data_IF_962607910042
#
_entry.id   IF_962607910042
#
_cell.length_a   1.000
_cell.length_b   1.000
_cell.length_c   1.000
_cell.angle_alpha   90.00
_cell.angle_beta   90.00
_cell.angle_gamma   90.00
#
_symmetry.space_group_name_H-M   'P 1'
#
loop_
_entity.id
_entity.type
_entity.pdbx_description
1 polymer ?
#
# COMPACT_ATOMS: atom_id res chain seq x y z
N UNK A 1 -9.34 -7.72 -11.84
CA UNK A 1 -9.11 -6.86 -11.54
C UNK A 1 -9.48 -5.65 -11.90
N UNK A 2 -10.50 -5.22 -12.96
CA UNK A 2 -10.60 -4.08 -13.13
C UNK A 2 -11.87 -3.27 -12.30
N UNK A 3 -12.27 -4.29 -11.51
CA UNK A 3 -13.45 -3.69 -10.59
C UNK A 3 -13.21 -3.13 -9.25
N UNK A 4 -12.10 -3.01 -9.21
CA UNK A 4 -11.07 -2.36 -8.45
C UNK A 4 -10.64 -0.93 -8.71
N UNK A 5 -10.47 -0.61 -9.57
CA UNK A 5 -9.60 0.79 -10.56
C UNK A 5 -10.56 1.47 -10.93
N UNK A 6 -11.87 1.28 -10.70
CA UNK A 6 -13.04 2.22 -11.70
C UNK A 6 -13.76 2.75 -10.29
N UNK A 7 -13.36 3.42 -9.34
CA UNK A 7 -14.12 4.43 -8.93
C UNK A 7 -13.82 5.76 -8.34
N UNK A 8 -13.61 5.92 -9.85
CA UNK A 8 -12.61 8.00 -9.81
C UNK A 8 -13.35 8.29 -10.95
N UNK A 9 -14.62 8.79 -11.45
CA UNK A 9 -14.67 9.29 -12.81
C UNK A 9 -15.21 10.86 -12.07
N UNK A 10 -15.14 11.62 -12.39
CA UNK A 10 -15.40 12.71 -13.22
C UNK A 10 -16.73 13.44 -13.04
N UNK A 11 -16.81 14.28 -12.15
CA UNK A 11 -17.69 15.44 -12.21
C UNK A 11 -16.66 16.95 -11.71
N UNK A 12 -16.84 17.69 -12.62
CA UNK A 12 -17.00 18.58 -13.96
C UNK A 12 -15.92 19.28 -14.28
N UNK A 13 -15.83 19.62 -15.71
CA UNK A 13 -15.24 20.08 -16.37
C UNK A 13 -16.18 21.00 -17.86
N UNK A 14 -16.18 22.20 -17.82
CA UNK A 14 -16.73 23.42 -18.00
C UNK A 14 -16.08 24.92 -17.87
N UNK A 15 -14.57 25.39 -18.49
CA UNK A 15 -14.41 25.67 -19.84
C UNK A 15 -15.45 27.35 -19.89
N UNK A 16 -14.37 28.58 -20.59
CA UNK A 16 -13.07 28.97 -20.94
C UNK A 16 -13.27 30.12 -21.02
N UNK A 17 -11.71 30.72 -20.99
CA UNK A 17 -11.91 32.46 -21.39
C UNK A 17 -11.48 33.54 -21.04
N UNK A 18 -10.55 34.07 -20.62
CA UNK A 18 -9.89 35.24 -20.76
C UNK A 18 -10.19 36.88 -20.86
N UNK A 19 -9.45 37.77 -20.28
CA UNK A 19 -8.97 39.06 -19.94
C UNK A 19 -9.17 40.20 -19.01
N UNK A 20 -8.44 40.48 -18.16
CA UNK A 20 -8.31 41.80 -17.24
C UNK A 20 -7.54 41.26 -16.25
N UNK A 21 -6.54 41.94 -15.84
CA UNK A 21 -5.54 42.14 -15.03
C UNK A 21 -6.40 43.10 -13.90
N UNK A 22 -7.04 42.05 -13.21
CA UNK A 22 -7.78 42.63 -11.71
C UNK A 22 -7.57 42.27 -10.64
N UNK A 23 -7.10 43.66 -9.76
CA UNK A 23 -6.87 42.87 -8.22
C UNK A 23 -7.17 41.83 -7.71
N UNK A 24 -7.34 40.85 -7.33
CA UNK A 24 -6.97 40.20 -5.81
C UNK A 24 -8.68 39.43 -5.84
N UNK A 25 -8.38 37.99 -6.21
CA UNK A 25 -9.44 37.44 -5.77
C UNK A 25 -9.67 36.53 -4.53
N UNK A 26 -10.33 36.45 -3.34
CA UNK A 26 -10.43 35.88 -2.30
C UNK A 26 -10.25 34.38 -2.28
N UNK A 27 -10.34 33.99 -3.70
CA UNK A 27 -10.21 32.61 -4.14
C UNK A 27 -8.47 32.35 -4.20
N UNK A 28 -8.28 33.30 -4.35
CA UNK A 28 -6.49 33.29 -4.23
C UNK A 28 -5.41 33.02 -3.06
N UNK A 29 -6.66 33.97 -1.83
CA UNK A 29 -6.06 33.83 -0.24
C UNK A 29 -5.93 32.60 -0.06
N UNK A 30 -7.06 31.76 -0.02
CA UNK A 30 -7.54 30.13 0.28
C UNK A 30 -6.30 29.25 0.05
N UNK A 31 -6.32 29.00 -1.61
CA UNK A 31 -5.05 28.48 -1.91
C UNK A 31 -4.07 29.04 -2.20
N UNK A 32 -3.46 30.25 -1.59
CA UNK A 32 -2.26 30.40 -1.23
C UNK A 32 -2.27 30.21 0.67
N UNK A 33 -2.80 29.97 0.88
CA UNK A 33 -2.75 29.20 2.68
C UNK A 33 -2.61 28.16 2.10
N UNK A 34 -3.84 27.02 1.72
CA UNK A 34 -3.65 25.92 1.64
C UNK A 34 -1.65 25.32 0.87
N UNK A 35 -1.62 25.91 0.19
CA UNK A 35 -0.10 25.72 -0.63
C UNK A 35 0.89 25.97 0.26
N UNK A 36 0.57 26.73 0.85
CA UNK A 36 1.46 26.98 2.31
C UNK A 36 1.63 26.22 3.47
N UNK A 37 0.33 25.54 3.89
CA UNK A 37 0.24 24.68 4.71
C UNK A 37 0.89 23.31 4.01
N UNK A 38 0.84 23.23 2.48
CA UNK A 38 1.49 21.68 2.21
C UNK A 38 2.76 21.75 1.60
N UNK A 39 3.12 22.90 1.85
CA UNK A 39 4.94 23.13 1.86
C UNK A 39 5.43 22.83 3.21
N UNK A 40 4.52 23.39 4.25
CA UNK A 40 4.84 22.74 5.45
C UNK A 40 4.62 21.69 6.04
N UNK A 41 4.04 20.79 5.17
CA UNK A 41 4.08 19.33 5.90
C UNK A 41 4.93 18.77 5.03
N UNK A 42 5.52 19.07 3.86
CA UNK A 42 6.51 18.59 3.03
C UNK A 42 7.58 18.49 3.64
N UNK A 43 8.22 19.57 4.29
CA UNK A 43 9.16 19.98 5.35
C UNK A 43 8.93 19.07 6.24
N UNK A 44 7.91 18.65 7.46
CA UNK A 44 7.78 18.18 8.27
C UNK A 44 7.84 16.61 7.97
N UNK A 45 7.75 15.96 6.59
CA UNK A 45 8.21 14.81 6.41
C UNK A 45 9.55 14.60 5.81
N UNK A 46 10.36 15.71 5.00
CA UNK A 46 11.70 15.41 5.10
C UNK A 46 12.76 16.36 6.27
N UNK A 47 11.86 15.35 7.58
CA UNK A 47 12.57 16.44 8.75
C UNK A 47 13.39 17.68 9.19
N UNK A 48 12.62 18.62 8.43
CA UNK A 48 13.35 20.01 8.31
C UNK A 48 11.97 20.71 9.03
N UNK A 49 12.18 20.06 10.60
CA UNK A 49 11.03 20.66 11.37
C UNK A 49 11.13 22.30 11.47
N UNK A 50 12.30 23.15 11.55
CA UNK A 50 12.46 24.41 11.85
C UNK A 50 11.99 25.26 10.94
N UNK A 51 12.20 24.75 9.19
CA UNK A 51 11.22 24.99 8.30
C UNK A 51 9.95 24.55 8.27
N UNK A 52 9.76 23.59 8.20
CA UNK A 52 8.30 23.52 8.52
C UNK A 52 7.29 24.85 9.83
N UNK A 53 8.35 24.50 11.02
CA UNK A 53 7.65 25.44 11.79
C UNK A 53 7.43 27.19 11.62
N UNK A 54 8.65 27.51 10.71
CA UNK A 54 8.69 28.86 10.65
C UNK A 54 7.33 29.18 9.27
N UNK A 55 7.35 28.27 8.57
CA UNK A 55 6.16 28.15 7.32
C UNK A 55 4.86 28.05 7.91
N UNK A 56 4.64 27.59 9.18
CA UNK A 56 2.95 27.43 9.97
C UNK A 56 2.71 28.36 10.34
N UNK A 57 4.51 29.05 11.11
CA UNK A 57 4.18 30.04 11.79
C UNK A 57 3.21 31.36 11.02
N UNK A 58 4.08 31.33 9.80
CA UNK A 58 3.47 32.58 8.95
C UNK A 58 2.30 32.43 8.38
N UNK A 59 1.89 31.04 8.05
CA UNK A 59 0.48 31.35 8.08
C UNK A 59 -0.21 31.38 9.09
N UNK A 60 -0.38 31.41 9.91
CA UNK A 60 -0.87 31.39 11.64
C UNK A 60 -1.21 32.61 11.79
N UNK A 61 0.38 33.53 11.24
CA UNK A 61 0.04 34.85 11.32
C UNK A 61 -1.16 35.64 10.61
N UNK A 62 -1.35 35.09 9.17
CA UNK A 62 -2.02 35.94 8.30
C UNK A 62 -3.87 35.58 8.57
N UNK A 63 -4.13 33.93 9.23
CA UNK A 63 -5.02 33.05 9.36
C UNK A 63 -5.02 32.61 10.72
N UNK A 64 -4.86 33.41 12.00
CA UNK A 64 -4.88 32.71 13.45
C UNK A 64 -6.07 32.03 13.79
N UNK A 65 -6.76 31.88 13.22
CA UNK A 65 -7.63 30.56 13.17
C UNK A 65 -7.92 29.68 12.05
N UNK A 66 -7.04 29.40 11.28
CA UNK A 66 -6.69 28.52 10.58
C UNK A 66 -6.85 26.95 10.82
N UNK A 67 -7.75 25.58 10.86
CA UNK A 67 -7.64 24.80 11.67
C UNK A 67 -6.69 23.99 11.03
N UNK A 68 -6.73 23.45 9.62
CA UNK A 68 -5.37 22.33 9.22
C UNK A 68 -4.33 23.09 9.85
N UNK A 69 -3.94 24.45 9.48
CA UNK A 69 -2.66 25.08 10.28
C UNK A 69 -2.67 25.01 11.74
N UNK A 70 -3.46 24.66 12.37
CA UNK A 70 -3.46 24.32 13.93
C UNK A 70 -3.02 22.81 14.61
N UNK A 71 -3.61 22.13 13.26
CA UNK A 71 -3.36 20.30 13.53
C UNK A 71 -1.87 20.29 12.89
N UNK A 72 -0.89 20.93 12.00
CA UNK A 72 -0.16 20.67 11.76
C UNK A 72 1.14 21.65 12.93
N UNK A 73 0.53 22.91 13.46
CA UNK A 73 1.36 23.29 14.76
C UNK A 73 1.07 22.44 15.84
N UNK A 74 0.09 21.62 16.22
CA UNK A 74 0.17 20.87 17.08
C UNK A 74 1.44 19.52 17.37
N UNK A 75 1.16 18.85 15.99
CA UNK A 75 1.70 17.69 15.43
C UNK A 75 2.81 18.18 15.50
N UNK A 76 3.81 19.31 15.20
CA UNK A 76 5.14 19.69 15.02
C UNK A 76 5.59 20.04 16.29
N UNK A 77 4.65 19.87 17.37
CA UNK A 77 4.81 20.43 19.18
C UNK A 77 5.27 19.33 19.74
N UNK A 78 4.03 18.25 19.34
CA UNK A 78 4.50 16.62 19.50
C UNK A 78 5.45 16.32 19.23
N UNK A 79 5.87 16.09 17.74
CA UNK A 79 7.26 15.31 17.50
C UNK A 79 8.27 16.18 18.10
N UNK A 80 8.04 17.69 18.42
CA UNK A 80 9.32 18.55 19.34
C UNK A 80 9.39 18.12 20.67
N UNK A 81 8.41 17.42 21.20
CA UNK A 81 8.22 16.94 22.52
C UNK A 81 7.59 18.91 23.48
N UNK A 82 7.35 19.35 22.93
CA UNK A 82 6.72 20.81 23.14
C UNK A 82 5.09 20.54 23.74
N UNK A 83 4.85 20.21 25.06
CA UNK A 83 3.78 19.25 25.14
C UNK A 83 2.74 20.28 26.10
N UNK A 84 3.48 21.39 26.16
CA UNK A 84 2.79 23.02 26.93
C UNK A 84 2.72 23.57 25.84
N UNK A 85 3.20 23.84 24.38
CA UNK A 85 2.89 24.74 23.27
C UNK A 85 1.85 23.81 22.37
N UNK A 86 2.11 22.44 22.53
CA UNK A 86 0.57 21.68 21.78
C UNK A 86 -0.35 21.55 22.27
N UNK A 87 -0.56 21.68 24.35
CA UNK A 87 -1.79 21.77 24.50
C UNK A 87 -2.55 23.29 24.21
N UNK A 88 -1.61 24.30 24.35
CA UNK A 88 -2.20 25.26 23.52
C UNK A 88 -2.79 25.60 22.30
N UNK A 89 -2.09 24.61 21.43
CA UNK A 89 -2.39 25.35 20.02
C UNK A 89 -3.90 24.28 20.01
N UNK A 90 -3.98 23.03 20.59
CA UNK A 90 -5.15 22.12 20.65
C UNK A 90 -6.06 23.15 20.92
N UNK A 91 -6.35 23.57 22.34
CA UNK A 91 -7.25 24.46 22.88
C UNK A 91 -7.36 25.50 21.72
N UNK A 92 -6.88 26.51 21.29
CA UNK A 92 -6.88 26.56 20.27
C UNK A 92 -7.65 25.99 19.03
N UNK A 93 -7.28 25.07 18.31
CA UNK A 93 -8.03 24.27 17.37
C UNK A 93 -9.64 24.63 18.08
N UNK A 94 -9.79 23.27 18.88
CA UNK A 94 -10.73 23.07 19.44
C UNK A 94 -12.16 24.78 19.47
N UNK A 95 -11.30 25.95 19.99
CA UNK A 95 -12.24 27.02 19.64
C UNK A 95 -12.45 27.15 18.93
N UNK A 96 -11.45 26.86 17.71
CA UNK A 96 -12.04 27.55 16.08
C UNK A 96 -12.73 26.16 15.32
N UNK A 97 -12.70 25.07 15.78
CA UNK A 97 -13.13 23.74 15.13
C UNK A 97 -13.94 23.00 16.28
N UNK A 98 -14.77 22.86 16.99
CA UNK A 98 -15.26 22.55 17.76
C UNK A 98 -15.58 21.19 17.58
N UNK A 99 -15.78 19.90 17.95
CA UNK A 99 -16.05 18.76 17.80
C UNK A 99 -15.39 18.22 16.61
N UNK A 100 -14.70 18.74 16.24
CA UNK A 100 -13.76 18.02 15.26
C UNK A 100 -13.02 16.51 15.54
N UNK A 101 -13.22 15.40 15.15
CA UNK A 101 -11.94 14.36 15.19
C UNK A 101 -10.98 14.51 15.63
N UNK A 102 -9.95 15.40 14.72
CA UNK A 102 -8.68 15.82 14.94
C UNK A 102 -8.50 16.60 16.31
N UNK A 103 -9.25 17.51 16.93
CA UNK A 103 -9.07 17.90 18.36
C UNK A 103 -8.93 16.94 19.25
N UNK A 104 -9.86 15.91 19.01
CA UNK A 104 -9.78 15.26 20.22
C UNK A 104 -8.89 14.48 20.49
N UNK A 105 -8.38 13.42 19.25
CA UNK A 105 -7.05 12.41 18.89
C UNK A 105 -5.88 13.11 19.56
N UNK A 106 -6.00 14.38 18.46
CA UNK A 106 -5.02 15.39 19.39
C UNK A 106 -4.79 15.36 20.84
N UNK A 107 -5.84 15.98 21.77
CA UNK A 107 -6.00 15.95 23.25
C UNK A 107 -5.90 14.61 23.63
N UNK A 108 -6.29 13.39 23.17
CA UNK A 108 -5.94 11.87 23.91
C UNK A 108 -4.22 11.58 23.68
N UNK A 109 -3.96 11.94 22.53
CA UNK A 109 -2.22 11.60 22.14
C UNK A 109 -1.41 12.87 22.87
N UNK A 110 -1.79 14.37 23.79
CA UNK A 110 -0.90 14.98 24.63
C UNK A 110 -0.97 13.97 25.69
N UNK A 111 -2.27 14.00 26.26
CA UNK A 111 -2.41 12.90 27.27
C UNK A 111 -1.37 11.84 27.77
N UNK A 112 -1.55 10.93 26.49
CA UNK A 112 -1.08 9.78 26.49
C UNK A 112 0.57 10.10 26.71
N UNK A 113 1.21 11.46 26.14
CA UNK A 113 2.80 11.53 25.90
C UNK A 113 2.93 12.31 27.00
N UNK A 114 1.92 12.75 28.00
CA UNK A 114 2.55 13.30 30.04
C UNK A 114 2.98 12.27 30.13
N UNK A 115 2.00 11.30 30.03
CA UNK A 115 2.16 9.58 30.87
C UNK A 115 3.58 8.63 30.41
N UNK A 116 3.19 8.79 29.08
CA UNK A 116 4.77 7.79 29.04
C UNK A 116 5.08 8.74 27.55
N UNK A 117 6.12 9.36 27.55
CA UNK A 117 7.18 10.21 27.08
C UNK A 117 7.26 9.56 25.84
N UNK A 118 7.92 8.07 25.96
CA UNK A 118 8.31 7.33 24.94
C UNK A 118 8.28 5.85 25.39
N UNK A 119 8.00 4.76 24.40
CA UNK A 119 7.23 4.35 23.47
C UNK A 119 6.08 4.64 22.96
N UNK A 120 5.67 4.25 22.03
CA UNK A 120 4.24 3.83 21.89
C UNK A 120 3.15 4.45 21.06
N UNK A 121 3.85 5.49 19.93
CA UNK A 121 2.57 6.28 19.50
C UNK A 121 1.81 5.53 18.49
N UNK A 122 2.06 4.12 17.85
CA UNK A 122 1.32 3.67 17.29
C UNK A 122 0.15 3.22 17.97
N UNK A 123 -0.16 2.59 19.21
CA UNK A 123 -0.53 2.16 20.01
C UNK A 123 -2.02 3.56 20.91
N UNK A 124 -0.73 4.43 20.90
CA UNK A 124 -1.60 5.81 21.69
C UNK A 124 -2.22 6.15 20.59
N UNK A 125 -2.09 6.55 18.87
CA UNK A 125 -2.71 7.13 18.36
C UNK A 125 -4.17 6.20 18.01
N UNK A 126 -3.59 4.92 17.74
CA UNK A 126 -4.95 3.94 17.74
C UNK A 126 -6.12 4.03 18.91
N UNK A 127 -5.68 3.82 20.44
CA UNK A 127 -6.84 4.33 21.64
C UNK A 127 -7.40 5.62 21.14
N UNK A 128 -6.62 6.57 20.79
CA UNK A 128 -7.08 8.44 20.82
C UNK A 128 -8.00 8.20 19.31
N UNK A 129 -8.04 7.38 18.50
CA UNK A 129 -8.46 7.57 17.13
C UNK A 129 -10.51 6.47 17.74
N UNK A 130 -10.14 5.54 18.58
CA UNK A 130 -11.30 4.60 19.19
C UNK A 130 -12.02 5.01 19.89
N UNK A 131 -10.76 5.93 21.06
CA UNK A 131 -11.80 6.94 22.12
C UNK A 131 -12.60 8.21 21.75
N UNK A 132 -12.51 8.50 20.12
CA UNK A 132 -12.90 10.02 19.29
C UNK A 132 -13.89 8.78 18.58
N UNK A 133 -14.39 7.65 18.80
CA UNK A 133 -15.35 7.25 18.00
C UNK A 133 -14.80 6.29 16.84
N UNK A 134 -13.76 6.02 16.70
CA UNK A 134 -13.37 5.24 15.59
C UNK A 134 -13.84 6.62 13.90
N UNK A 135 -13.95 7.69 14.20
CA UNK A 135 -14.17 8.40 12.89
C UNK A 135 -13.80 7.99 11.79
N UNK A 136 -14.74 8.43 10.72
CA UNK A 136 -13.80 8.06 9.33
C UNK A 136 -13.40 9.68 8.80
N UNK A 137 -12.17 10.05 9.02
CA UNK A 137 -11.52 11.24 8.83
C UNK A 137 -11.21 11.84 7.16
N UNK A 138 -11.53 10.89 6.31
CA UNK A 138 -12.24 11.45 4.84
C UNK A 138 -13.02 12.08 4.78
N UNK A 139 -14.32 11.54 5.81
CA UNK A 139 -16.01 12.43 5.50
C UNK A 139 -15.85 13.05 6.51
N UNK A 140 -15.42 13.31 8.00
CA UNK A 140 -15.65 13.79 9.38
C UNK A 140 -14.61 14.17 9.52
N UNK A 141 -13.25 13.94 9.02
CA UNK A 141 -12.28 15.15 9.14
C UNK A 141 -12.57 16.69 9.05
N UNK A 142 -11.55 17.25 8.89
CA UNK A 142 -11.14 18.62 8.27
C UNK A 142 -10.88 18.90 6.62
N UNK A 143 -11.47 19.03 5.83
CA UNK A 143 -11.20 19.13 4.64
C UNK A 143 -9.83 19.48 3.95
N UNK A 144 -9.02 19.35 4.59
CA UNK A 144 -7.65 19.71 4.34
C UNK A 144 -7.05 18.26 3.47
N UNK A 145 -6.01 18.71 2.73
CA UNK A 145 -4.72 17.82 2.22
C UNK A 145 -3.40 17.99 3.19
N UNK A 146 -3.86 17.54 4.44
CA UNK A 146 -2.28 17.34 5.07
C UNK A 146 -1.84 16.10 5.03
N UNK A 147 -1.50 15.40 3.45
CA UNK A 147 -0.60 14.41 2.81
C UNK A 147 0.10 14.76 2.23
N UNK A 148 1.25 14.51 2.72
CA UNK A 148 2.56 15.08 1.70
C UNK A 148 2.47 14.99 0.60
N UNK A 149 3.02 15.85 -0.80
CA UNK A 149 3.01 15.26 -1.77
C UNK A 149 4.22 13.93 -2.25
N UNK A 150 3.75 13.02 -2.66
CA UNK A 150 5.07 12.06 -3.27
C UNK A 150 5.97 12.62 -4.45
N UNK A 151 6.70 13.22 -3.82
CA UNK A 151 8.07 13.76 -5.13
C UNK A 151 8.35 12.12 -5.49
N UNK A 152 8.46 12.23 -7.27
CA UNK A 152 8.89 11.04 -7.71
C UNK A 152 10.33 10.97 -7.82
N UNK A 153 10.65 9.14 -6.83
CA UNK A 153 11.63 9.02 -6.90
C UNK A 153 12.70 8.60 -7.85
N UNK A 154 11.89 8.37 -8.88
CA UNK A 154 12.50 7.86 -10.18
C UNK A 154 13.50 8.47 -10.77
N UNK A 155 13.19 10.47 -11.03
CA UNK A 155 14.32 11.06 -11.19
C UNK A 155 15.63 11.22 -11.04
N UNK A 156 15.78 11.10 -9.30
CA UNK A 156 16.67 10.99 -8.99
C UNK A 156 17.69 10.19 -9.20
N UNK A 157 16.84 8.27 -9.01
CA UNK A 157 17.62 7.57 -9.07
C UNK A 157 18.07 6.83 -10.81
N UNK A 158 17.62 7.43 -11.51
CA UNK A 158 18.06 7.53 -13.08
C UNK A 158 18.97 8.87 -13.31
N UNK A 159 18.76 9.67 -12.79
CA UNK A 159 20.12 10.48 -13.06
C UNK A 159 21.35 10.37 -12.07
N UNK A 160 21.45 9.15 -10.84
CA UNK A 160 22.52 9.09 -10.04
C UNK A 160 23.02 7.50 -10.37
N UNK A 161 22.27 6.52 -11.01
CA UNK A 161 22.62 5.04 -11.30
C UNK A 161 21.85 4.33 -12.91
N UNK A 162 23.30 4.06 -13.20
CA UNK A 162 22.95 2.95 -14.32
C UNK A 162 22.51 1.49 -14.21
N UNK A 163 22.29 1.62 -12.92
CA UNK A 163 21.82 -0.08 -12.12
C UNK A 163 20.89 -0.51 -12.38
N UNK A 164 20.46 -1.25 -13.28
CA UNK A 164 19.04 -2.13 -13.63
C UNK A 164 18.06 -2.32 -12.72
N UNK A 165 18.41 -3.21 -11.64
CA UNK A 165 18.13 -3.21 -10.45
C UNK A 165 17.63 -2.41 -9.34
N UNK A 166 18.54 -0.96 -9.63
CA UNK A 166 17.90 0.07 -8.37
C UNK A 166 17.16 1.01 -9.52
N UNK A 167 17.29 0.93 -10.51
CA UNK A 167 16.17 1.83 -11.55
C UNK A 167 14.50 0.90 -11.44
N UNK A 168 14.48 0.05 -11.18
CA UNK A 168 13.40 -0.99 -11.15
C UNK A 168 13.30 -1.24 -9.82
N UNK A 169 13.61 -1.27 -8.91
CA UNK A 169 13.09 -0.49 -7.54
C UNK A 169 12.47 0.88 -7.53
N UNK A 170 13.04 1.54 -8.06
CA UNK A 170 12.92 3.14 -8.32
C UNK A 170 10.84 3.25 -8.97
N UNK A 171 11.32 2.22 -10.02
CA UNK A 171 9.76 2.05 -10.58
C UNK A 171 8.51 1.34 -9.56
N UNK A 172 9.22 0.43 -8.73
CA UNK A 172 7.87 -0.49 -8.12
C UNK A 172 7.67 0.58 -6.89
N UNK A 173 8.47 1.57 -6.50
CA UNK A 173 8.03 2.79 -5.53
C UNK A 173 6.96 3.67 -6.19
N UNK A 174 7.14 3.92 -7.13
CA UNK A 174 6.93 5.36 -7.37
C UNK A 174 6.18 5.38 -9.41
N UNK A 175 5.92 4.35 -9.63
CA UNK A 175 5.68 4.03 -10.97
C UNK A 175 6.76 4.05 -12.02
N UNK A 176 6.71 4.04 -13.49
CA UNK A 176 7.63 4.06 -14.37
C UNK A 176 6.98 4.98 -15.69
N UNK A 177 7.70 5.33 -16.42
CA UNK A 177 6.93 6.39 -17.80
C UNK A 177 7.49 5.22 -19.05
N UNK A 178 6.51 5.21 -19.75
CA UNK A 178 6.84 4.27 -20.73
C UNK A 178 8.05 3.86 -21.67
N UNK A 179 8.99 5.08 -21.62
CA UNK A 179 10.02 5.15 -21.42
C UNK A 179 11.24 4.17 -20.89
N UNK A 180 11.13 4.38 -19.46
CA UNK A 180 11.80 3.36 -18.57
C UNK A 180 11.28 2.08 -18.52
N UNK A 181 9.85 2.03 -18.82
CA UNK A 181 9.89 0.56 -18.99
C UNK A 181 10.17 -0.08 -20.35
N UNK A 182 10.19 0.47 -21.39
CA UNK A 182 11.26 0.08 -22.99
C UNK A 182 12.43 0.25 -22.35
N UNK A 183 13.24 0.69 -21.59
CA UNK A 183 14.85 0.92 -21.20
C UNK A 183 14.77 -0.34 -20.30
N UNK A 184 13.76 -0.56 -19.17
CA UNK A 184 13.80 -1.62 -18.13
C UNK A 184 13.48 -2.92 -18.85
N UNK A 185 12.78 -3.14 -19.98
CA UNK A 185 12.56 -4.41 -20.65
C UNK A 185 14.09 -4.72 -21.74
N UNK A 186 14.48 -3.69 -22.06
CA UNK A 186 15.79 -3.86 -22.84
C UNK A 186 17.12 -4.51 -22.31
N UNK A 187 17.18 -4.15 -20.88
CA UNK A 187 17.94 -4.83 -19.48
C UNK A 187 17.54 -5.73 -18.84
N UNK A 188 16.46 -6.37 -18.98
CA UNK A 188 16.40 -7.54 -18.11
C UNK A 188 17.12 -8.74 -17.78
N UNK A 189 17.92 -8.76 -19.06
CA UNK A 189 19.46 -9.77 -18.65
C UNK A 189 20.74 -9.02 -17.41
N UNK A 190 19.84 -7.56 -17.29
CA UNK A 190 20.91 -7.19 -15.77
C UNK A 190 20.55 -8.02 -14.58
N UNK A 191 19.33 -7.98 -14.27
CA UNK A 191 18.93 -8.32 -13.02
C UNK A 191 19.68 -9.35 -12.92
N UNK A 192 20.34 -9.52 -11.48
CA UNK A 192 20.63 -11.09 -10.69
C UNK A 192 19.96 -11.32 -9.70
N UNK A 193 19.52 -10.53 -8.82
CA UNK A 193 18.50 -10.74 -7.85
C UNK A 193 17.02 -11.49 -8.22
N UNK A 194 17.04 -12.82 -7.84
CA UNK A 194 16.01 -13.58 -8.03
C UNK A 194 14.84 -12.67 -7.85
N UNK A 195 13.84 -11.77 -6.57
CA UNK A 195 13.04 -11.51 -5.74
C UNK A 195 12.75 -10.89 -7.47
N UNK A 196 13.62 -9.76 -7.33
CA UNK A 196 13.43 -8.76 -8.84
C UNK A 196 13.14 -9.53 -9.92
N UNK A 197 13.81 -10.26 -9.99
CA UNK A 197 13.35 -10.78 -11.60
C UNK A 197 11.79 -11.31 -11.53
N UNK A 198 11.48 -11.90 -10.23
CA UNK A 198 9.50 -12.43 -9.79
C UNK A 198 8.96 -11.41 -9.60
N UNK A 199 9.42 -9.87 -8.90
CA UNK A 199 8.51 -8.97 -9.01
C UNK A 199 8.42 -8.31 -10.54
N UNK A 200 9.31 -8.15 -11.30
CA UNK A 200 9.23 -7.71 -12.52
C UNK A 200 8.73 -8.77 -13.97
N UNK A 201 8.44 -9.99 -13.66
CA UNK A 201 7.78 -10.73 -14.17
C UNK A 201 5.91 -10.48 -13.93
N UNK A 202 5.79 -10.20 -12.41
CA UNK A 202 4.99 -9.58 -12.08
C UNK A 202 4.16 -8.25 -12.30
N UNK A 203 5.32 -7.59 -12.50
CA UNK A 203 5.22 -6.10 -13.38
C UNK A 203 5.08 -5.96 -14.65
N UNK A 204 5.45 -6.82 -15.49
CA UNK A 204 5.41 -6.85 -16.70
C UNK A 204 4.32 -7.91 -17.55
N UNK A 205 3.08 -8.01 -16.35
CA UNK A 205 1.94 -8.22 -16.61
C UNK A 205 0.77 -7.57 -17.93
N UNK A 206 0.08 -8.54 -18.65
CA UNK A 206 -0.96 -7.71 -19.93
C UNK A 206 -1.46 -6.16 -19.02
N UNK A 207 -1.62 -4.95 -19.54
CA UNK A 207 -2.26 -3.66 -19.40
C UNK A 207 -2.85 -2.83 -20.64
N UNK A 208 -4.10 -2.57 -20.36
CA UNK A 208 -4.32 -1.89 -21.24
C UNK A 208 -3.84 -0.70 -21.84
N UNK A 209 -3.45 0.35 -20.42
CA UNK A 209 -2.79 1.45 -20.67
C UNK A 209 -1.17 1.83 -20.93
N UNK A 210 -0.50 0.43 -21.31
CA UNK A 210 1.11 -0.23 -21.51
C UNK A 210 1.08 -0.75 -22.97
N UNK A 211 2.14 -0.34 -23.33
CA UNK A 211 2.53 -1.30 -24.66
C UNK A 211 3.02 -2.86 -24.89
N UNK A 212 1.82 -3.44 -25.46
CA UNK A 212 1.61 -5.17 -25.53
C UNK A 212 3.04 -5.57 -25.73
N UNK A 213 3.63 -5.02 -26.81
CA UNK A 213 4.44 -5.93 -27.55
C UNK A 213 6.06 -5.76 -26.72
N UNK A 214 6.22 -4.61 -25.75
CA UNK A 214 7.13 -4.55 -25.27
C UNK A 214 7.30 -5.30 -23.74
N UNK A 215 6.00 -5.46 -23.26
CA UNK A 215 5.49 -6.17 -22.05
C UNK A 215 5.27 -7.86 -22.56
N UNK A 216 5.05 -8.00 -23.31
CA UNK A 216 4.72 -9.50 -24.09
C UNK A 216 6.68 -10.35 -23.83
N UNK A 217 7.28 -9.37 -24.72
CA UNK A 217 9.11 -9.40 -24.66
C UNK A 217 9.89 -9.75 -23.80
N UNK A 218 9.48 -8.74 -22.88
CA UNK A 218 9.94 -8.52 -21.21
C UNK A 218 9.62 -10.19 -20.44
N UNK A 219 8.28 -10.41 -20.80
CA UNK A 219 8.04 -11.70 -19.72
C UNK A 219 8.58 -13.44 -20.62
N UNK A 220 8.96 -13.30 -21.90
CA UNK A 220 8.94 -14.38 -22.86
C UNK A 220 11.01 -14.30 -22.04
N UNK A 221 11.37 -13.37 -21.75
CA UNK A 221 12.92 -13.00 -21.18
C UNK A 221 13.33 -13.55 -19.91
N UNK A 222 11.98 -12.98 -18.97
CA UNK A 222 12.10 -13.45 -18.01
C UNK A 222 11.48 -15.04 -17.73
N UNK A 223 10.80 -15.30 -17.89
CA UNK A 223 10.06 -16.97 -18.14
C UNK A 223 11.87 -17.88 -18.29
N UNK A 224 11.63 -17.48 -19.75
CA UNK A 224 13.24 -18.26 -19.77
C UNK A 224 14.42 -18.26 -18.49
N UNK A 225 14.58 -17.28 -18.10
CA UNK A 225 15.67 -17.20 -16.47
C UNK A 225 15.23 -17.64 -15.50
N UNK A 226 13.62 -17.79 -15.44
CA UNK A 226 13.08 -17.85 -13.75
C UNK A 226 12.88 -19.37 -14.12
N UNK A 227 12.12 -20.40 -15.46
CA UNK A 227 11.95 -21.54 -15.35
C UNK A 227 13.14 -22.60 -14.73
N UNK A 228 14.35 -22.29 -15.30
CA UNK A 228 15.32 -23.21 -14.53
C UNK A 228 15.39 -22.98 -12.59
N UNK A 229 15.13 -22.04 -12.33
CA UNK A 229 14.82 -21.51 -10.89
C UNK A 229 14.17 -22.68 -9.63
N UNK A 230 12.57 -22.42 -10.64
CA UNK A 230 11.33 -23.66 -10.47
C UNK A 230 11.78 -24.73 -10.72
N UNK A 231 12.53 -25.30 -11.47
CA UNK A 231 12.52 -26.48 -11.53
C UNK A 231 13.76 -27.65 -10.60
N UNK A 232 14.39 -26.67 -9.71
CA UNK A 232 14.98 -27.20 -8.92
C UNK A 232 14.31 -27.62 -7.70
N UNK A 233 14.64 -28.11 -6.67
CA UNK A 233 13.52 -28.23 -5.29
C UNK A 233 13.07 -27.53 -4.90
N UNK A 234 12.34 -26.56 -5.08
CA UNK A 234 11.59 -25.22 -4.10
C UNK A 234 10.61 -25.70 -2.94
N UNK A 235 11.07 -25.15 -1.98
CA UNK A 235 10.31 -25.77 -0.59
C UNK A 235 8.58 -24.36 -0.52
N UNK A 236 8.19 -23.82 -1.76
CA UNK A 236 8.12 -22.78 -2.17
C UNK A 236 6.94 -22.98 -3.17
N UNK A 237 5.40 -22.50 -2.94
CA UNK A 237 4.75 -22.77 -4.40
C UNK A 237 4.84 -21.80 -5.23
N UNK A 238 5.03 -20.20 -4.76
CA UNK A 238 4.86 -18.94 -5.53
C UNK A 238 5.36 -18.89 -6.76
N UNK A 239 6.83 -19.08 -6.85
CA UNK A 239 7.11 -19.17 -8.45
C UNK A 239 7.13 -20.16 -9.52
N UNK A 240 7.10 -21.49 -9.27
CA UNK A 240 6.33 -22.71 -10.48
C UNK A 240 4.77 -22.00 -10.50
N UNK A 241 3.81 -21.45 -9.23
CA UNK A 241 2.35 -21.21 -9.34
C UNK A 241 2.51 -20.09 -10.54
N UNK A 242 3.09 -19.08 -10.27
CA UNK A 242 3.10 -18.00 -11.38
C UNK A 242 3.20 -18.35 -12.65
N UNK A 243 4.44 -19.16 -12.79
CA UNK A 243 5.00 -20.13 -14.58
C UNK A 243 4.11 -20.64 -14.97
N UNK A 244 2.83 -21.40 -14.23
CA UNK A 244 2.18 -22.36 -14.31
C UNK A 244 0.88 -21.85 -15.01
N UNK A 245 0.84 -20.25 -14.68
CA UNK A 245 -0.32 -19.71 -14.83
C UNK A 245 -0.41 -17.99 -15.63
N UNK A 246 1.01 -17.60 -15.81
CA UNK A 246 1.10 -16.53 -16.77
C UNK A 246 1.33 -16.62 -17.98
N UNK A 247 0.72 -15.97 -18.68
CA UNK A 247 0.61 -15.86 -20.17
C UNK A 247 -0.79 -17.00 -20.46
N UNK A 248 -1.55 -17.58 -19.57
CA UNK A 248 -2.76 -18.34 -19.48
C UNK A 248 -3.69 -16.72 -19.51
N UNK A 249 -4.95 -16.96 -20.06
CA UNK A 249 -5.82 -16.46 -20.13
C UNK A 249 -6.87 -16.52 -18.67
N UNK A 250 -6.93 -15.42 -17.99
CA UNK A 250 -8.13 -15.82 -17.24
C UNK A 250 -9.73 -16.11 -17.41
N UNK A 251 -9.93 -16.32 -18.59
CA UNK A 251 -11.03 -16.94 -19.01
C UNK A 251 -11.36 -18.24 -19.56
N UNK A 252 -9.81 -18.69 -19.63
CA UNK A 252 -9.52 -20.25 -19.54
C UNK A 252 -9.60 -20.86 -18.96
N UNK A 253 -10.39 -22.46 -18.80
CA UNK A 253 -10.81 -23.39 -17.98
C UNK A 253 -9.42 -23.92 -17.60
N UNK A 254 -8.89 -24.40 -16.46
CA UNK A 254 -7.41 -25.36 -16.09
C UNK A 254 -7.88 -26.31 -16.82
N UNK A 255 -6.82 -27.02 -17.35
CA UNK A 255 -6.58 -28.06 -18.43
C UNK A 255 -6.16 -28.89 -16.70
N UNK A 256 -6.20 -30.23 -17.30
CA UNK A 256 -5.87 -31.55 -16.36
C UNK A 256 -3.91 -31.59 -15.59
N UNK A 257 -3.18 -30.93 -17.04
CA UNK A 257 -2.13 -31.06 -16.71
C UNK A 257 -1.99 -29.65 -15.78
N UNK A 258 -2.65 -28.81 -15.95
CA UNK A 258 -2.55 -27.81 -14.75
C UNK A 258 -3.27 -28.12 -13.59
N UNK A 259 -4.23 -29.10 -13.14
CA UNK A 259 -4.86 -29.58 -12.45
C UNK A 259 -3.80 -30.14 -11.45
N UNK A 260 -3.60 -31.31 -12.22
CA UNK A 260 -2.07 -32.02 -11.59
C UNK A 260 -0.74 -31.42 -11.40
N UNK A 261 -0.64 -30.34 -12.08
CA UNK A 261 0.07 -29.50 -11.34
C UNK A 261 0.03 -28.69 -10.11
N UNK A 262 -1.10 -27.85 -10.20
CA UNK A 262 -1.35 -27.53 -8.80
C UNK A 262 -1.39 -27.87 -7.42
N UNK A 263 -2.11 -29.71 -7.61
CA UNK A 263 -1.95 -30.80 -6.38
C UNK A 263 -0.28 -31.08 -6.38
N UNK A 264 0.17 -31.06 -7.23
CA UNK A 264 2.23 -30.45 -6.38
C UNK A 264 2.70 -29.88 -5.45
N UNK A 265 2.05 -28.64 -6.60
CA UNK A 265 2.40 -27.09 -5.88
C UNK A 265 1.69 -27.30 -4.27
N UNK A 266 0.50 -27.70 -4.47
CA UNK A 266 0.06 -27.63 -2.83
C UNK A 266 0.15 -29.03 -2.62
N UNK A 267 1.03 -29.47 -2.36
CA UNK A 267 2.31 -29.99 -1.81
C UNK A 267 3.30 -29.27 -0.30
N UNK A 268 3.72 -28.20 -1.52
CA UNK A 268 5.20 -27.68 -0.89
C UNK A 268 4.90 -26.70 0.36
N UNK A 269 5.18 -26.76 1.22
CA UNK A 269 5.43 -26.27 2.92
C UNK A 269 4.72 -25.09 2.68
N UNK A 270 5.40 -24.23 2.17
CA UNK A 270 5.16 -22.85 1.88
C UNK A 270 4.71 -22.24 0.45
N UNK A 271 4.22 -20.72 0.89
CA UNK A 271 3.47 -20.47 -0.27
C UNK A 271 4.73 -19.25 -0.82
N UNK A 272 5.34 -18.44 -0.34
CA UNK A 272 6.60 -17.61 -0.38
C UNK A 272 7.68 -17.38 0.66
N UNK A 273 8.93 -17.74 0.30
CA UNK A 273 9.93 -17.85 1.21
C UNK A 273 10.65 -16.28 1.77
N UNK A 274 9.89 -14.80 1.46
CA UNK A 274 10.70 -13.74 1.42
C UNK A 274 9.85 -12.78 2.44
N UNK A 275 9.82 -12.69 3.64
CA UNK A 275 8.82 -11.42 4.34
C UNK A 275 9.02 -10.23 3.82
N UNK A 276 8.43 -9.68 4.15
CA UNK A 276 7.79 -8.47 3.81
C UNK A 276 9.15 -7.14 4.50
N UNK A 277 9.41 -7.64 5.76
CA UNK A 277 10.42 -6.99 6.25
C UNK A 277 11.74 -6.44 5.68
N UNK A 278 12.33 -7.98 4.69
CA UNK A 278 13.39 -8.00 4.15
C UNK A 278 13.33 -7.68 2.57
N UNK A 279 11.87 -7.08 2.11
CA UNK A 279 11.75 -6.32 0.75
C UNK A 279 11.67 -4.91 1.48
N UNK A 280 11.10 -4.59 2.54
CA UNK A 280 11.37 -3.21 2.66
C UNK A 280 12.72 -2.70 3.08
N UNK A 281 13.67 -3.65 3.61
CA UNK A 281 14.98 -2.82 3.77
C UNK A 281 15.79 -2.97 2.73
N UNK A 282 15.77 -4.08 1.87
CA UNK A 282 16.33 -4.34 0.56
C UNK A 282 16.06 -2.63 -0.68
N UNK A 283 14.30 -2.56 -0.11
CA UNK A 283 13.97 -1.61 -1.14
C UNK A 283 14.84 -0.05 -0.52
N UNK A 284 14.86 0.10 0.84
CA UNK A 284 15.12 1.40 1.24
C UNK A 284 16.91 1.42 1.34
N UNK A 285 17.97 0.35 1.17
CA UNK A 285 19.06 -0.08 1.01
C UNK A 285 19.41 0.71 -0.56
N UNK A 286 18.64 0.03 -1.38
CA UNK A 286 18.84 0.38 -2.81
C UNK A 286 18.52 1.96 -3.33
N UNK A 287 17.46 2.28 -2.53
CA UNK A 287 16.78 3.73 -2.96
C UNK A 287 18.01 4.10 -2.39
N UNK A 288 18.46 4.43 -1.37
CA UNK A 288 19.47 5.46 -0.21
C UNK A 288 21.18 4.98 -1.19
N UNK A 289 21.20 3.92 -1.83
CA UNK A 289 22.13 3.75 -2.62
C UNK A 289 22.63 4.49 -3.90
N UNK A 290 20.97 4.86 -4.28
CA UNK A 290 21.13 5.44 -5.81
C UNK A 290 20.76 7.17 -4.90
N UNK A 291 21.56 7.74 -3.94
CA UNK A 291 21.23 9.04 -3.35
C UNK A 291 20.00 9.68 -3.32
N UNK A 292 18.66 8.90 -2.77
CA UNK A 292 17.61 8.98 -2.44
C UNK A 292 17.73 9.12 -0.84
N UNK A 293 17.86 10.37 -0.72
CA UNK A 293 17.95 10.85 1.12
C UNK A 293 16.78 10.74 1.99
N UNK A 294 15.51 10.67 1.35
CA UNK A 294 14.20 10.33 2.36
C UNK A 294 13.69 9.93 1.12
N UNK A 295 13.49 8.46 1.43
CA UNK A 295 12.41 7.65 0.11
C UNK A 295 11.19 7.80 0.58
N UNK A 296 10.76 8.57 1.76
CA UNK A 296 9.24 8.46 2.07
C UNK A 296 8.57 7.19 1.86
N UNK A 297 7.45 6.82 1.54
CA UNK A 297 6.84 6.11 1.55
C UNK A 297 7.27 4.73 0.17
N UNK A 298 8.26 5.26 -0.21
CA UNK A 298 8.73 4.73 -1.64
C UNK A 298 9.35 2.96 -1.28
N UNK A 299 9.99 3.04 -0.32
CA UNK A 299 10.53 1.36 0.00
C UNK A 299 9.43 0.55 0.08
N UNK A 300 8.18 1.14 1.01
CA UNK A 300 7.14 0.31 1.16
C UNK A 300 6.49 -0.39 -0.14
N UNK A 301 6.61 1.21 -0.62
CA UNK A 301 5.51 0.84 -2.33
C UNK A 301 6.15 -0.49 -3.09
N UNK A 302 7.68 -0.05 -2.82
CA UNK A 302 8.50 -1.35 -3.73
C UNK A 302 8.13 -2.47 -3.08
N UNK A 303 8.02 -2.88 -1.69
CA UNK A 303 8.14 -3.91 -1.08
C UNK A 303 6.38 -4.37 -1.32
N UNK A 304 5.78 -3.59 -1.52
CA UNK A 304 4.10 -4.17 -1.28
C UNK A 304 4.00 -4.43 -3.02
N UNK A 305 4.33 -3.83 -3.96
CA UNK A 305 4.54 -3.97 -5.29
C UNK A 305 5.32 -5.72 -5.65
N UNK A 306 6.02 -6.00 -4.59
CA UNK A 306 6.73 -7.65 -4.39
C UNK A 306 6.36 -8.32 -3.77
N UNK A 307 5.29 -8.03 -3.56
CA UNK A 307 4.54 -9.37 -2.75
C UNK A 307 3.87 -9.76 -3.51
N UNK A 308 4.05 -11.10 -4.22
CA UNK A 308 3.67 -11.79 -5.43
C UNK A 308 2.24 -12.37 -5.73
N UNK A 309 1.26 -11.33 -5.51
CA UNK A 309 -0.23 -11.57 -5.48
C UNK A 309 -1.02 -12.19 -6.66
N UNK A 310 -0.42 -11.85 -8.44
CA UNK A 310 -0.90 -12.39 -9.33
C UNK A 310 -1.00 -13.99 -9.20
N UNK A 311 -0.61 -14.13 -9.10
CA UNK A 311 -0.63 -15.72 -9.49
C UNK A 311 -1.81 -16.16 -8.77
N UNK A 312 -2.43 -16.33 -7.15
CA UNK A 312 -3.13 -16.35 -6.47
C UNK A 312 -4.46 -15.56 -7.32
N UNK A 313 -4.55 -14.18 -7.64
CA UNK A 313 -5.44 -13.72 -8.03
C UNK A 313 -6.05 -14.35 -9.61
N UNK A 314 -4.89 -14.67 -9.96
CA UNK A 314 -5.42 -15.78 -11.57
C UNK A 314 -5.76 -17.36 -11.04
N UNK A 315 -4.96 -17.66 -10.17
CA UNK A 315 -6.12 -19.00 -9.80
C UNK A 315 -7.27 -19.09 -9.88
N UNK A 316 -7.53 -17.98 -8.90
CA UNK A 316 -8.88 -17.67 -8.33
C UNK A 316 -10.25 -17.54 -9.26
N UNK A 317 -9.74 -17.05 -10.47
CA UNK A 317 -10.36 -16.44 -11.73
C UNK A 317 -10.14 -18.07 -12.94
N UNK A 318 -9.38 -18.40 -12.62
CA UNK A 318 -9.38 -19.78 -13.72
C UNK A 318 -10.31 -20.82 -13.02
N UNK A 319 -9.97 -21.35 -11.66
CA UNK A 319 -11.38 -21.93 -10.41
C UNK A 319 -12.66 -21.58 -10.86
N UNK A 320 -13.15 -20.24 -10.98
CA UNK A 320 -14.35 -19.87 -11.33
C UNK A 320 -15.31 -21.07 -12.58
N UNK A 321 -14.36 -20.30 -13.44
CA UNK A 321 -14.54 -21.02 -15.05
C UNK A 321 -14.05 -22.15 -14.75
N UNK A 322 -13.77 -23.07 -14.48
CA UNK A 322 -13.14 -24.29 -14.33
C UNK A 322 -14.73 -25.04 -13.71
N UNK A 323 -15.03 -25.06 -12.52
CA UNK A 323 -16.05 -25.57 -11.80
C UNK A 323 -17.18 -26.31 -12.42
N UNK A 324 -17.68 -25.68 -13.23
CA UNK A 324 -19.36 -25.92 -13.89
C UNK A 324 -18.52 -27.26 -14.71
N UNK A 325 -17.47 -27.34 -15.33
CA UNK A 325 -17.06 -28.35 -16.67
C UNK A 325 -16.66 -29.91 -15.81
N UNK A 326 -16.30 -29.68 -13.98
CA UNK A 326 -15.50 -30.46 -13.66
C UNK A 326 -16.33 -31.80 -13.10
N UNK A 327 -16.25 -33.06 -13.11
CA UNK A 327 -16.82 -34.53 -12.59
C UNK A 327 -16.67 -33.81 -10.87
N UNK A 328 -17.17 -34.44 -9.91
CA UNK A 328 -17.68 -34.68 -8.70
C UNK A 328 -15.96 -34.92 -8.01
N UNK A 329 -15.68 -35.97 -8.70
CA UNK A 329 -14.34 -36.29 -8.24
C UNK A 329 -13.22 -35.39 -8.72
N UNK A 330 -12.88 -34.91 -9.70
CA UNK A 330 -12.28 -33.69 -10.18
C UNK A 330 -12.14 -32.23 -9.53
N UNK A 331 -13.71 -32.13 -9.27
CA UNK A 331 -13.80 -31.10 -8.45
C UNK A 331 -13.44 -31.17 -6.81
N UNK A 332 -13.73 -32.71 -6.32
CA UNK A 332 -12.74 -32.63 -4.84
C UNK A 332 -11.61 -32.68 -5.23
N UNK A 333 -10.81 -33.26 -6.14
CA UNK A 333 -9.68 -33.07 -6.34
C UNK A 333 -8.65 -31.30 -6.13
N UNK A 334 -9.28 -30.71 -6.91
CA UNK A 334 -8.93 -29.12 -7.76
C UNK A 334 -9.10 -28.56 -6.11
N UNK A 335 -10.15 -28.61 -5.37
CA UNK A 335 -11.15 -27.74 -4.63
C UNK A 335 -10.17 -27.92 -2.92
N UNK A 336 -9.33 -29.62 -2.77
CA UNK A 336 -8.13 -29.41 -1.97
C UNK A 336 -6.86 -28.82 -2.00
N UNK A 337 -6.65 -28.58 -3.03
CA UNK A 337 -5.57 -28.12 -3.86
C UNK A 337 -5.48 -26.61 -3.87
N UNK A 338 -6.67 -26.16 -4.04
CA UNK A 338 -6.85 -24.26 -4.00
C UNK A 338 -7.00 -24.45 -2.40
N UNK A 339 -7.87 -24.90 -1.45
CA UNK A 339 -8.41 -24.80 -0.15
C UNK A 339 -6.72 -24.87 0.48
N UNK A 340 -5.86 -26.08 0.53
CA UNK A 340 -4.42 -25.76 0.71
C UNK A 340 -3.60 -24.84 0.52
N UNK A 341 -3.29 -24.76 -0.96
CA UNK A 341 -2.56 -23.36 -1.28
C UNK A 341 -2.93 -22.07 -0.60
N UNK A 342 -4.50 -22.11 -1.00
CA UNK A 342 -5.20 -20.59 -0.11
C UNK A 342 -4.58 -20.66 1.13
N UNK A 343 -4.85 -21.37 2.01
CA UNK A 343 -4.27 -21.53 3.39
C UNK A 343 -2.94 -20.85 3.74
N UNK A 344 -2.03 -21.26 2.66
CA UNK A 344 -0.70 -20.93 2.59
C UNK A 344 -0.39 -19.66 2.77
N UNK A 345 -1.05 -19.05 1.55
CA UNK A 345 -1.21 -17.45 0.56
C UNK A 345 -1.69 -16.95 1.99
N UNK A 346 -3.03 -16.95 2.72
CA UNK A 346 -3.13 -16.88 4.16
C UNK A 346 -2.61 -16.92 5.19
N UNK A 347 -1.44 -17.50 5.46
CA UNK A 347 -0.45 -17.63 6.09
C UNK A 347 0.68 -16.51 6.37
N UNK A 348 0.29 -15.32 5.01
CA UNK A 348 1.30 -14.74 4.74
C UNK A 348 1.39 -13.27 5.62
N UNK A 349 1.62 -12.37 6.05
CA UNK A 349 1.77 -11.05 6.85
C UNK A 349 1.09 -10.36 6.25
N UNK A 350 0.84 -9.98 5.42
CA UNK A 350 -0.01 -9.22 4.97
C UNK A 350 -1.48 -8.62 4.39
N UNK A 351 -2.49 -7.81 4.71
CA UNK A 351 -3.66 -8.24 4.68
C UNK A 351 -4.07 -8.40 3.18
N UNK A 352 -3.74 -8.04 2.27
CA UNK A 352 -3.62 -8.90 1.11
C UNK A 352 -3.48 -10.38 0.30
N UNK A 353 -2.52 -10.84 1.38
CA UNK A 353 -2.07 -11.90 1.29
C UNK A 353 -3.44 -12.88 2.22
N UNK A 354 -3.87 -12.63 3.07
CA UNK A 354 -5.20 -12.91 3.83
C UNK A 354 -6.54 -13.08 3.58
N UNK A 355 -6.81 -11.79 2.54
CA UNK A 355 -7.55 -11.64 1.77
C UNK A 355 -7.82 -12.83 0.34
N UNK A 356 -6.60 -12.48 -0.24
CA UNK A 356 -6.57 -13.50 -1.53
C UNK A 356 -6.53 -15.19 -0.83
N UNK A 357 -6.05 -15.31 0.34
CA UNK A 357 -5.53 -16.96 0.48
C UNK A 357 -7.18 -17.62 0.74
N UNK A 358 -8.06 -16.41 1.91
CA UNK A 358 -9.05 -16.62 2.19
C UNK A 358 -10.13 -16.51 1.10
N UNK A 359 -10.06 -15.78 -0.03
CA UNK A 359 -11.03 -15.98 -1.09
C UNK A 359 -10.73 -17.44 -1.83
N UNK A 360 -9.27 -18.38 -2.00
CA UNK A 360 -8.82 -19.38 -2.86
C UNK A 360 -9.69 -20.47 -1.74
N UNK A 361 -9.28 -20.25 -0.71
CA UNK A 361 -10.19 -21.46 0.62
C UNK A 361 -11.77 -21.25 0.55
N UNK A 362 -12.27 -20.47 0.57
CA UNK A 362 -13.94 -20.31 0.18
C UNK A 362 -14.40 -21.16 -1.07
N UNK A 363 -13.50 -20.70 -2.14
CA UNK A 363 -13.69 -21.57 -3.37
C UNK A 363 -13.39 -23.09 -3.83
N UNK A 364 -12.50 -23.28 -2.73
CA UNK A 364 -11.86 -24.33 -2.38
C UNK A 364 -12.80 -25.05 -1.63
N UNK A 365 -13.58 -24.93 -0.20
CA UNK A 365 -14.42 -24.70 -0.35
C UNK A 365 -15.78 -25.59 -0.60
N UNK A 366 -16.28 -24.53 -1.34
CA UNK A 366 -17.39 -24.75 -2.20
C UNK A 366 -17.22 -25.46 -2.93
N UNK A 367 -16.21 -25.88 -3.82
CA UNK A 367 -16.02 -27.14 -4.56
C UNK A 367 -15.75 -28.63 -4.36
N UNK A 368 -15.64 -28.60 -2.80
CA UNK A 368 -15.45 -29.73 -2.26
C UNK A 368 -16.82 -30.00 -1.38
N UNK A 369 -18.16 -28.92 -1.99
CA UNK A 369 -19.32 -28.62 -0.36
C UNK A 369 -18.97 -29.39 0.96
N UNK A 370 -17.98 -28.20 1.41
CA UNK A 370 -17.50 -28.40 2.76
C UNK A 370 -18.44 -26.62 3.26
N UNK A 371 -19.52 -26.66 3.70
CA UNK A 371 -19.97 -25.69 3.90
C UNK A 371 -19.38 -24.90 5.54
N UNK A 372 -19.14 -25.81 5.98
CA UNK A 372 -18.54 -25.30 7.72
C UNK A 372 -17.40 -24.60 7.31
N UNK A 373 -16.39 -25.01 6.32
CA UNK A 373 -14.79 -24.85 5.38
C UNK A 373 -15.00 -23.65 5.17
N UNK A 374 -16.36 -23.25 3.89
CA UNK A 374 -16.78 -21.99 3.55
C UNK A 374 -17.84 -21.03 4.81
N UNK A 375 -18.09 -21.14 5.54
CA UNK A 375 -18.28 -20.05 6.67
C UNK A 375 -16.92 -19.67 7.32
N UNK A 376 -16.28 -20.45 7.74
CA UNK A 376 -14.86 -20.19 8.29
C UNK A 376 -14.25 -19.07 7.24
N UNK A 377 -14.01 -19.41 6.36
CA UNK A 377 -13.15 -18.75 5.20
C UNK A 377 -13.84 -17.29 4.66
N UNK A 378 -15.33 -17.38 4.73
CA UNK A 378 -16.13 -16.27 4.42
C UNK A 378 -16.03 -15.27 5.86
N UNK A 379 -15.86 -15.76 7.25
CA UNK A 379 -15.81 -14.74 8.41
C UNK A 379 -14.37 -14.15 8.18
N UNK A 380 -13.28 -14.80 7.99
CA UNK A 380 -12.05 -13.86 7.85
C UNK A 380 -11.93 -12.96 6.74
N UNK A 381 -12.73 -13.25 5.95
CA UNK A 381 -13.16 -11.85 4.87
C UNK A 381 -13.45 -10.89 5.01
N UNK A 382 -14.64 -11.48 6.20
CA UNK A 382 -14.93 -10.04 6.79
C UNK A 382 -14.41 -9.52 8.14
N UNK A 383 -13.08 -9.96 8.67
CA UNK A 383 -12.37 -9.56 9.47
C UNK A 383 -11.50 -8.51 8.47
N UNK A 384 -11.26 -9.43 7.56
CA UNK A 384 -10.45 -8.54 6.43
C UNK A 384 -10.86 -7.05 5.73
N UNK A 385 -11.74 -7.27 5.40
CA UNK A 385 -12.63 -6.37 5.19
C UNK A 385 -12.84 -4.97 6.19
N UNK A 386 -13.13 -5.20 7.33
CA UNK A 386 -12.96 -4.30 8.79
C UNK A 386 -11.95 -3.76 9.26
N UNK A 387 -10.86 -4.71 9.28
CA UNK A 387 -9.64 -4.21 9.27
C UNK A 387 -9.31 -3.54 7.99
N UNK A 388 -9.72 -3.48 7.24
CA UNK A 388 -9.14 -2.87 5.91
C UNK A 388 -10.25 -1.16 5.87
N UNK A 389 -11.38 -1.17 6.13
CA UNK A 389 -12.12 0.02 6.47
C UNK A 389 -11.40 1.12 7.68
N UNK A 390 -11.05 0.28 9.15
CA UNK A 390 -10.87 0.95 9.81
C UNK A 390 -9.27 1.56 9.57
N UNK A 391 -8.18 0.64 8.19
CA UNK A 391 -7.16 1.55 8.14
C UNK A 391 -7.18 2.36 7.01
N UNK A 392 -8.32 2.77 6.59
CA UNK A 392 -8.61 3.68 5.21
C UNK A 392 -9.49 4.83 6.09
N UNK A 393 -10.14 4.37 7.31
CA UNK A 393 -10.44 5.73 8.68
C UNK A 393 -9.41 6.61 8.92
N UNK A 394 -8.65 5.69 9.69
CA UNK A 394 -7.19 6.46 10.27
C UNK A 394 -6.79 7.11 9.72
N UNK A 395 -6.94 6.98 8.49
CA UNK A 395 -5.66 7.79 7.64
C UNK A 395 -4.44 8.37 8.07
N UNK A 396 -3.47 7.38 8.45
CA UNK A 396 -2.20 7.20 9.31
C UNK A 396 -1.02 8.89 8.81
N UNK A 397 -1.37 8.56 7.31
CA UNK A 397 -0.57 9.33 6.40
C UNK A 397 -0.79 11.15 6.65
N UNK A 398 -2.12 11.43 6.80
CA UNK A 398 -2.87 12.73 7.64
C UNK A 398 -2.15 13.34 8.35
N UNK A 399 -1.31 12.51 8.92
CA UNK A 399 -0.46 12.77 10.51
C UNK A 399 0.49 13.76 10.32
N UNK A 400 0.78 14.78 10.11
CA UNK A 400 2.41 15.43 10.03
C UNK A 400 3.13 14.95 11.05
N UNK A 401 3.19 13.44 11.33
CA UNK A 401 4.21 13.01 12.65
C UNK A 401 4.64 11.97 12.20
N UNK A 402 6.33 12.45 11.89
CA UNK A 402 7.14 11.18 11.18
C UNK A 402 7.46 10.84 11.70
N UNK A 403 7.59 10.56 13.39
CA UNK A 403 8.02 9.46 14.26
C UNK A 403 6.91 8.44 14.78
N UNK A 404 5.29 8.96 14.48
CA UNK A 404 4.48 7.88 14.43
C UNK A 404 4.26 7.15 13.02
N UNK A 405 4.45 8.00 12.04
CA UNK A 405 4.61 7.20 10.67
C UNK A 405 5.74 6.23 10.84
N UNK A 406 7.01 6.64 11.42
CA UNK A 406 8.19 5.74 11.07
C UNK A 406 7.70 4.36 12.02
N UNK A 407 6.88 4.55 13.39
CA UNK A 407 6.49 3.56 13.83
C UNK A 407 5.52 2.72 13.34
N UNK A 408 4.74 3.32 12.72
CA UNK A 408 3.16 2.34 12.05
C UNK A 408 4.03 1.56 10.73
N UNK A 409 4.40 2.35 10.20
CA UNK A 409 5.14 1.73 9.07
C UNK A 409 5.98 0.39 9.75
N UNK A 410 7.11 0.45 10.70
CA UNK A 410 7.88 -0.59 11.11
C UNK A 410 6.65 -2.01 11.54
N UNK A 411 5.85 -1.96 12.17
CA UNK A 411 4.91 -2.55 12.58
C UNK A 411 3.99 -3.39 11.32
N UNK A 412 3.43 -2.37 10.52
CA UNK A 412 3.06 -2.59 9.31
C UNK A 412 3.74 -3.40 8.54
N UNK A 413 5.00 -3.23 8.68
CA UNK A 413 5.77 -4.19 7.75
C UNK A 413 6.42 -5.45 8.47
N UNK A 414 6.09 -5.64 9.85
CA UNK A 414 6.88 -6.82 10.20
C UNK A 414 5.87 -7.93 10.36
N UNK A 415 4.56 -7.15 10.77
CA UNK A 415 3.06 -8.08 10.02
C UNK A 415 1.67 -7.61 10.49
N UNK A 416 1.79 -6.95 9.05
CA UNK A 416 0.36 -5.84 8.92
C UNK A 416 -0.94 -6.39 8.81
N UNK A 417 -1.18 -7.86 9.01
CA UNK A 417 -2.63 -8.03 9.55
C UNK A 417 -2.55 -8.51 10.82
N UNK A 418 -1.72 -8.76 11.46
CA UNK A 418 -2.04 -8.42 13.36
C UNK A 418 -1.67 -6.95 13.72
N UNK A 419 -1.01 -6.31 13.38
CA UNK A 419 -0.54 -4.68 13.19
C UNK A 419 -1.90 -4.01 13.30
N UNK A 420 -3.28 -4.06 11.77
CA UNK A 420 -3.75 -3.47 11.39
C UNK A 420 -5.38 -4.10 12.35
N UNK A 421 -5.21 -5.64 12.45
CA UNK A 421 -6.09 -6.24 13.17
C UNK A 421 -6.60 -5.61 14.64
N UNK A 422 -5.66 -4.96 15.45
CA UNK A 422 -5.95 -4.00 16.51
C UNK A 422 -6.60 -2.83 16.30
N UNK A 423 -6.94 -2.63 14.78
CA UNK A 423 -8.00 -1.47 14.95
C UNK A 423 -9.50 -1.95 15.02
N UNK A 424 -9.64 -3.17 14.96
CA UNK A 424 -10.83 -3.48 15.22
C UNK A 424 -11.41 -4.63 16.43
N UNK A 425 -10.27 -4.81 16.78
CA UNK A 425 -10.15 -5.05 18.20
C UNK A 425 -10.91 -4.42 19.27
N UNK A 426 -11.65 -4.98 20.27
CA UNK A 426 -12.34 -3.92 21.38
C UNK A 426 -11.58 -3.79 22.33
#
# INVERSE_FOLDING_TARGET
>A
MKALWRALSLSTLVVQLSCASLPWSPFDSEARTEARISEAVERVWVDDLPGAQKRISDVLEDAPGNPAALVVQACLFLEQGDLEAATRTVARLDAVAPRQPETHILQELLEERRRTPVPGWSESMRRAWVDAGAPDLEKEGLATNLTPRTLPLSPTVWENTRSAEERFVAMLADGGTEDQERWLADHLSELQDRGLMFSALEYFQPREDRPPEVRARARQVLRKRLAPLAAVETRESELPLMLLLVDTSLEAPLTQEEMAALERLASLPLYTGTPMSQLYADAERRLRASGVTHPGAGPFMAAVMSIHTAAPFWLLKRVDVTKDRLSAEERMRLGRSVWTLGGRVASGPTLLEHQLGFRLMEQGAELMGDEAQRALAASELRQGEAIRTASNQILITRWPLPSLFREWMKESVAHEWEHLGRLVEP
#
